data_IF_829675612864
#
_entry.id   IF_829675612864
#
_cell.length_a   1.000
_cell.length_b   1.000
_cell.length_c   1.000
_cell.angle_alpha   90.00
_cell.angle_beta   90.00
_cell.angle_gamma   90.00
#
_symmetry.space_group_name_H-M   'P 1'
#
loop_
_entity.id
_entity.type
_entity.pdbx_description
1 polymer ?
#
# COMPACT_ATOMS: atom_id res chain seq x y z
N UNK A 1 -18.64 -25.40 0.58
CA UNK A 1 -19.38 -23.88 0.03
C UNK A 1 -18.25 -22.63 -0.55
N UNK A 2 -17.71 -22.56 -1.98
CA UNK A 2 -17.14 -21.46 -1.81
C UNK A 2 -18.24 -20.22 -1.41
N UNK A 3 -17.64 -19.25 -1.16
CA UNK A 3 -18.85 -17.52 -0.63
C UNK A 3 -18.72 -17.09 -1.75
N UNK A 4 -19.74 -16.84 -2.37
CA UNK A 4 -20.19 -16.36 -4.18
C UNK A 4 -20.03 -14.06 -3.76
N UNK A 5 -18.66 -14.05 -3.19
CA UNK A 5 -18.44 -12.58 -3.86
C UNK A 5 -17.50 -11.93 -3.92
N UNK A 6 -16.64 -12.25 -4.82
CA UNK A 6 -15.24 -12.27 -5.37
C UNK A 6 -15.45 -10.93 -6.08
N UNK A 7 -14.63 -9.90 -5.40
CA UNK A 7 -13.95 -9.20 -6.85
C UNK A 7 -13.25 -9.13 -8.02
N UNK A 8 -13.90 -9.46 -9.20
CA UNK A 8 -12.75 -9.97 -10.82
C UNK A 8 -12.32 -8.44 -10.78
N UNK A 9 -10.86 -8.69 -11.10
CA UNK A 9 -9.98 -8.00 -11.34
C UNK A 9 -9.77 -7.90 -12.66
N UNK A 10 -10.59 -6.72 -13.78
CA UNK A 10 -9.99 -7.14 -15.17
C UNK A 10 -8.90 -5.68 -15.40
N UNK A 11 -8.47 -6.39 -16.40
CA UNK A 11 -7.50 -5.12 -17.21
C UNK A 11 -7.86 -4.61 -18.21
N UNK A 12 -7.82 -3.20 -17.99
CA UNK A 12 -8.61 -1.99 -19.24
C UNK A 12 -6.99 -1.88 -19.92
N UNK A 13 -7.06 -2.24 -21.01
CA UNK A 13 -5.78 -1.94 -22.35
C UNK A 13 -5.24 -0.41 -22.36
N UNK A 14 -6.05 0.51 -22.08
CA UNK A 14 -5.75 1.95 -22.28
C UNK A 14 -5.11 2.30 -20.83
N UNK A 15 -5.56 1.62 -19.73
CA UNK A 15 -5.17 1.83 -18.21
C UNK A 15 -3.93 1.19 -18.16
N UNK A 16 -3.31 -0.43 -18.81
CA UNK A 16 -2.15 -0.94 -18.96
C UNK A 16 -1.09 -0.44 -19.72
N UNK A 17 -1.93 0.41 -20.73
CA UNK A 17 -0.56 0.83 -22.00
C UNK A 17 0.00 2.26 -21.07
N UNK A 18 -0.88 3.18 -20.08
CA UNK A 18 -0.40 4.17 -19.61
C UNK A 18 0.43 3.77 -18.53
N UNK A 19 0.08 2.60 -17.41
CA UNK A 19 0.62 2.16 -16.57
C UNK A 19 2.39 1.48 -17.18
N UNK A 20 2.11 1.14 -18.38
CA UNK A 20 3.46 0.78 -19.12
C UNK A 20 4.74 2.17 -19.77
N UNK A 21 3.76 3.30 -20.11
CA UNK A 21 3.84 4.21 -20.27
C UNK A 21 4.56 5.20 -19.21
N UNK A 22 4.53 5.10 -17.99
CA UNK A 22 4.73 5.65 -16.94
C UNK A 22 6.10 5.07 -16.84
N UNK A 23 5.94 4.08 -16.78
CA UNK A 23 7.35 2.65 -16.55
C UNK A 23 7.99 2.88 -17.34
N UNK A 24 8.16 3.17 -18.54
CA UNK A 24 9.56 3.55 -19.41
C UNK A 24 9.81 4.79 -19.34
N UNK A 25 8.68 5.83 -18.93
CA UNK A 25 9.00 7.44 -19.17
C UNK A 25 10.58 6.84 -18.01
N UNK A 26 9.97 6.08 -16.56
CA UNK A 26 11.26 6.52 -15.36
C UNK A 26 12.44 5.45 -16.10
N UNK A 27 12.02 4.41 -16.56
CA UNK A 27 13.30 3.79 -16.80
C UNK A 27 14.19 4.62 -17.70
N UNK A 28 13.66 5.68 -18.80
CA UNK A 28 14.23 6.52 -19.62
C UNK A 28 15.26 7.51 -18.42
N UNK A 29 14.85 7.93 -17.45
CA UNK A 29 15.87 8.74 -16.47
C UNK A 29 14.76 9.95 -16.21
N UNK A 30 13.50 9.66 -16.46
CA UNK A 30 12.76 10.97 -15.75
C UNK A 30 11.99 11.30 -14.79
N UNK A 31 11.63 12.04 -13.91
CA UNK A 31 11.97 12.40 -12.32
C UNK A 31 10.37 12.09 -12.22
N UNK A 32 9.74 11.84 -10.97
CA UNK A 32 8.14 11.54 -10.83
C UNK A 32 7.75 13.03 -11.24
N UNK A 33 8.40 14.23 -10.81
CA UNK A 33 7.38 15.59 -11.03
C UNK A 33 7.57 16.27 -13.01
N UNK A 34 8.27 15.49 -13.63
CA UNK A 34 8.66 15.75 -15.00
C UNK A 34 7.36 14.91 -15.37
N UNK A 35 7.54 13.29 -15.02
CA UNK A 35 6.62 12.55 -15.44
C UNK A 35 4.80 13.06 -15.51
N UNK A 36 4.78 13.63 -13.98
CA UNK A 36 3.46 14.52 -13.92
C UNK A 36 3.20 15.53 -14.28
N UNK A 37 4.16 16.17 -15.11
CA UNK A 37 4.20 17.22 -15.81
C UNK A 37 4.15 17.16 -17.13
N UNK A 38 4.26 15.85 -17.96
CA UNK A 38 4.00 15.88 -19.53
C UNK A 38 2.52 15.15 -19.56
N UNK A 39 2.21 13.83 -18.28
CA UNK A 39 0.99 13.37 -18.53
C UNK A 39 0.33 14.40 -18.34
N UNK A 40 0.15 15.44 -17.25
CA UNK A 40 -0.85 16.97 -17.19
C UNK A 40 -0.73 17.63 -18.69
N UNK A 41 0.03 17.65 -19.60
CA UNK A 41 0.59 18.40 -20.42
C UNK A 41 -0.21 17.72 -22.15
N UNK A 42 -0.11 16.17 -22.27
CA UNK A 42 -0.87 15.22 -22.38
C UNK A 42 -2.33 15.15 -22.10
N UNK A 43 -3.05 15.60 -21.46
CA UNK A 43 -4.42 16.09 -21.19
C UNK A 43 -5.02 14.57 -20.72
N UNK A 44 -4.06 13.40 -20.10
CA UNK A 44 -4.22 12.12 -19.36
C UNK A 44 -4.81 12.31 -18.02
N UNK A 45 -6.31 12.03 -17.79
CA UNK A 45 -6.99 12.14 -16.57
C UNK A 45 -6.24 11.27 -15.50
N UNK A 46 -6.46 11.84 -14.30
CA UNK A 46 -5.94 10.48 -13.26
C UNK A 46 -6.97 10.01 -12.99
N UNK A 47 -6.83 8.12 -12.83
CA UNK A 47 -7.51 7.71 -11.85
C UNK A 47 -8.38 7.89 -10.97
N UNK A 48 -8.08 8.64 -10.04
CA UNK A 48 -9.24 9.38 -9.09
C UNK A 48 -10.03 10.62 -9.57
N UNK A 49 -9.65 11.16 -10.59
CA UNK A 49 -10.03 12.60 -11.21
C UNK A 49 -11.32 12.17 -12.27
N UNK A 50 -11.26 10.86 -12.05
CA UNK A 50 -12.32 10.41 -12.99
C UNK A 50 -14.20 10.29 -12.21
N UNK A 51 -14.23 10.68 -10.69
CA UNK A 51 -15.30 10.72 -10.01
C UNK A 51 -15.19 12.52 -9.92
N UNK A 52 -14.63 13.11 -10.40
CA UNK A 52 -14.67 14.83 -10.43
C UNK A 52 -14.41 15.69 -11.61
N UNK A 53 -15.22 16.43 -11.75
CA UNK A 53 -15.17 16.95 -13.54
C UNK A 53 -13.70 17.70 -13.84
N UNK A 54 -13.22 18.44 -12.57
CA UNK A 54 -11.72 19.25 -12.12
C UNK A 54 -10.71 17.93 -12.81
N UNK A 55 -10.20 18.25 -13.96
CA UNK A 55 -8.88 17.18 -14.53
C UNK A 55 -8.00 18.41 -13.59
N UNK A 56 -7.73 17.32 -12.02
CA UNK A 56 -6.42 17.84 -11.72
C UNK A 56 -5.25 17.39 -11.68
N UNK A 57 -4.03 18.18 -11.61
CA UNK A 57 -2.96 17.58 -12.46
C UNK A 57 -2.38 16.96 -11.97
N UNK A 58 -1.84 15.62 -12.50
CA UNK A 58 -1.19 14.16 -11.84
C UNK A 58 0.01 14.68 -10.69
N UNK A 59 -0.59 13.83 -9.75
CA UNK A 59 -0.18 13.78 -8.52
C UNK A 59 1.25 12.87 -8.77
N UNK A 60 2.68 13.74 -8.45
CA UNK A 60 3.66 12.97 -8.33
C UNK A 60 3.53 11.99 -7.03
N UNK A 61 2.91 12.06 -6.26
CA UNK A 61 2.75 11.19 -5.02
C UNK A 61 2.13 9.75 -5.45
N UNK A 62 0.80 9.81 -6.76
CA UNK A 62 0.20 8.73 -7.74
C UNK A 62 1.12 7.96 -8.64
N UNK A 63 2.17 8.93 -8.88
CA UNK A 63 3.20 8.53 -9.78
C UNK A 63 4.23 7.05 -9.18
N UNK A 64 4.70 7.64 -7.56
CA UNK A 64 5.56 7.14 -6.79
C UNK A 64 4.43 5.84 -6.19
N UNK A 65 3.14 5.75 -6.37
CA UNK A 65 2.23 4.22 -5.47
C UNK A 65 2.42 3.55 -7.20
N UNK A 66 1.99 4.13 -8.10
CA UNK A 66 1.81 3.09 -9.36
C UNK A 66 3.28 2.45 -9.41
N UNK A 67 4.58 2.97 -9.43
CA UNK A 67 5.48 2.52 -9.57
C UNK A 67 6.17 1.30 -8.59
N UNK A 68 5.21 1.36 -7.64
CA UNK A 68 5.62 0.54 -6.30
C UNK A 68 4.65 -0.29 -5.97
N UNK A 69 3.78 -1.03 -7.17
CA UNK A 69 2.48 -1.23 -6.79
C UNK A 69 3.03 -2.81 -7.80
N UNK A 70 3.41 -4.25 -6.62
CA UNK A 70 3.44 -5.20 -7.17
C UNK A 70 2.69 -6.31 -8.19
N UNK A 71 0.74 -5.17 -7.85
CA UNK A 71 0.12 -5.73 -8.77
C UNK A 71 0.26 -5.68 -10.09
N UNK A 72 1.28 -4.85 -10.87
CA UNK A 72 1.93 -4.49 -12.06
C UNK A 72 2.68 -5.95 -12.55
N UNK A 73 3.10 -6.33 -11.96
CA UNK A 73 3.98 -7.46 -12.03
C UNK A 73 2.83 -8.93 -12.00
N UNK A 74 1.79 -9.01 -11.69
CA UNK A 74 0.94 -9.87 -11.35
C UNK A 74 0.75 -10.28 -9.92
N UNK A 75 1.54 -9.89 -8.89
CA UNK A 75 1.36 -10.14 -7.49
C UNK A 75 0.60 -9.51 -7.16
N UNK A 76 -0.42 -10.25 -6.13
CA UNK A 76 -1.40 -9.46 -5.57
C UNK A 76 -0.65 -9.98 -3.49
N UNK A 77 -0.55 -8.41 -3.50
CA UNK A 77 -0.65 -8.75 -1.87
C UNK A 77 -1.97 -8.61 -1.36
N UNK A 78 -2.39 -8.70 -0.25
CA UNK A 78 -3.04 -8.63 0.61
C UNK A 78 -2.84 -8.91 2.00
N UNK A 79 -3.98 -8.63 2.96
CA UNK A 79 -3.85 -8.90 4.42
C UNK A 79 -2.46 -8.09 4.96
N UNK A 80 -2.15 -6.78 4.88
CA UNK A 80 -0.95 -5.42 5.30
C UNK A 80 -1.27 -5.13 6.24
N UNK A 81 -2.76 -4.83 6.73
CA UNK A 81 -2.77 -3.72 7.53
C UNK A 81 -4.03 -4.88 8.84
N UNK A 82 -4.33 -4.69 10.03
CA UNK A 82 -5.28 -5.44 11.21
C UNK A 82 -5.52 -3.46 11.58
N UNK A 83 -6.79 -4.51 12.37
CA UNK A 83 -7.55 -3.17 13.30
C UNK A 83 -7.47 -3.78 14.13
N UNK A 84 -7.50 -2.60 15.32
CA UNK A 84 -7.24 -3.56 16.92
C UNK A 84 -8.41 -2.44 17.24
N UNK A 85 -9.33 -2.64 18.11
CA UNK A 85 -9.92 -2.25 19.19
C UNK A 85 -9.06 -1.87 20.67
N UNK A 86 -8.77 -0.31 20.58
CA UNK A 86 -8.28 -0.43 22.12
C UNK A 86 -9.32 -1.02 23.20
N UNK A 87 -8.52 -1.51 24.28
CA UNK A 87 -9.53 -1.94 25.32
C UNK A 87 -9.78 -0.19 26.41
N UNK A 88 -10.98 -0.56 26.60
CA UNK A 88 -11.44 0.80 27.57
C UNK A 88 -12.18 1.75 26.27
N UNK A 89 -11.60 2.03 25.38
CA UNK A 89 -11.86 3.27 24.31
C UNK A 89 -12.84 2.49 22.83
N UNK A 90 -13.52 3.05 22.52
CA UNK A 90 -14.57 2.72 21.05
C UNK A 90 -13.69 2.73 19.74
N UNK A 91 -12.36 3.14 20.00
CA UNK A 91 -10.82 3.79 18.84
C UNK A 91 -10.28 2.43 18.54
N UNK A 92 -10.59 2.19 17.18
CA UNK A 92 -9.89 1.45 16.30
C UNK A 92 -8.35 1.42 16.14
N UNK A 93 -7.45 1.18 15.96
CA UNK A 93 -6.39 1.75 15.94
C UNK A 93 -5.55 0.30 14.13
N UNK A 94 -5.20 1.32 13.55
CA UNK A 94 -4.80 0.13 12.19
C UNK A 94 -3.21 -0.23 12.75
N UNK A 95 -2.93 -1.20 12.44
CA UNK A 95 -1.76 -2.02 12.79
C UNK A 95 -1.02 -2.53 11.22
N UNK A 96 -0.12 -2.37 11.26
CA UNK A 96 1.10 -2.86 9.87
C UNK A 96 1.20 -4.41 10.18
N UNK A 97 0.31 -4.98 10.12
CA UNK A 97 0.57 -6.40 9.90
C UNK A 97 2.56 -7.08 9.54
N UNK A 98 3.27 -7.88 10.23
CA UNK A 98 4.36 -8.49 9.78
C UNK A 98 4.33 -8.88 8.29
N UNK A 99 5.44 -8.95 7.39
CA UNK A 99 5.34 -9.20 5.86
C UNK A 99 5.44 -10.87 6.13
N UNK A 100 5.43 -11.53 7.11
CA UNK A 100 5.01 -13.21 7.04
C UNK A 100 3.70 -13.54 7.15
N UNK A 101 3.28 -12.65 7.71
CA UNK A 101 1.62 -12.42 7.67
C UNK A 101 0.60 -11.94 6.37
N UNK A 102 1.73 -11.52 5.32
CA UNK A 102 0.85 -10.89 4.12
C UNK A 102 0.76 -11.70 3.09
N UNK A 103 -0.23 -12.52 2.51
CA UNK A 103 -0.32 -13.22 1.76
C UNK A 103 -0.14 -12.46 0.22
N UNK A 104 0.68 -13.30 -0.41
CA UNK A 104 1.50 -13.24 -1.60
C UNK A 104 0.63 -13.95 -2.39
N UNK A 105 -0.05 -13.87 -3.88
CA UNK A 105 -1.09 -14.67 -4.76
C UNK A 105 -0.12 -14.16 -5.95
N UNK A 106 0.04 -14.82 -6.78
CA UNK A 106 1.11 -15.05 -8.30
C UNK A 106 -0.41 -15.06 -9.18
N UNK A 107 -0.91 -14.06 -9.64
CA UNK A 107 -1.69 -13.83 -10.42
C UNK A 107 -1.05 -13.25 -12.16
N UNK A 108 -0.29 -14.16 -12.75
CA UNK A 108 0.40 -13.78 -14.18
C UNK A 108 -0.87 -13.17 -15.14
N UNK A 109 -1.83 -13.52 -14.79
CA UNK A 109 -3.31 -12.85 -15.72
C UNK A 109 -3.25 -11.53 -15.57
N UNK A 110 -2.73 -11.23 -14.65
CA UNK A 110 -2.85 -9.79 -14.06
C UNK A 110 -1.49 -8.61 -14.61
N UNK A 111 -0.63 -9.37 -14.96
CA UNK A 111 0.64 -8.92 -15.20
C UNK A 111 0.58 -7.51 -16.19
N UNK A 112 0.96 -7.02 -16.12
CA UNK A 112 0.86 -5.62 -17.00
C UNK A 112 2.75 -4.85 -17.51
N UNK A 113 3.56 -4.96 -16.59
CA UNK A 113 4.78 -4.72 -16.88
C UNK A 113 5.87 -5.87 -16.93
N UNK A 114 6.73 -6.17 -17.72
CA UNK A 114 7.32 -7.28 -17.72
C UNK A 114 8.59 -6.72 -16.53
N UNK A 115 8.91 -8.38 -16.20
CA UNK A 115 9.49 -8.28 -15.16
C UNK A 115 11.42 -7.67 -15.39
N UNK A 116 11.90 -7.57 -16.30
CA UNK A 116 13.40 -6.81 -16.65
C UNK A 116 12.72 -5.36 -16.24
N UNK A 117 11.88 -4.85 -16.88
CA UNK A 117 11.18 -2.89 -16.82
C UNK A 117 11.03 -2.72 -15.35
N UNK A 118 10.38 -3.93 -14.84
CA UNK A 118 10.29 -3.80 -13.30
C UNK A 118 11.50 -3.34 -11.98
N UNK A 119 12.47 -4.60 -12.72
CA UNK A 119 13.50 -3.96 -12.06
C UNK A 119 14.55 -3.07 -11.95
N UNK A 120 14.93 -2.63 -13.44
CA UNK A 120 15.45 -1.50 -13.91
C UNK A 120 14.66 -0.51 -13.17
N UNK A 121 13.63 0.01 -12.75
CA UNK A 121 12.97 0.76 -12.05
C UNK A 121 12.77 0.80 -10.70
N UNK A 122 12.82 -0.33 -10.06
CA UNK A 122 13.04 -0.61 -8.81
C UNK A 122 14.77 -0.14 -8.38
N UNK A 123 15.44 -1.14 -9.27
CA UNK A 123 17.33 -0.23 -8.64
C UNK A 123 16.94 0.65 -8.92
N UNK A 124 16.70 1.62 -9.79
CA UNK A 124 16.28 3.06 -9.43
C UNK A 124 15.91 3.73 -8.36
N UNK A 125 14.91 3.37 -8.30
CA UNK A 125 14.00 4.00 -6.97
C UNK A 125 14.92 3.69 -5.61
N UNK A 126 15.96 2.11 -5.53
CA UNK A 126 16.78 2.14 -4.35
C UNK A 126 18.39 3.32 -4.35
N UNK A 127 18.05 3.07 -5.45
CA UNK A 127 19.57 4.13 -5.52
C UNK A 127 19.49 5.50 -4.94
N UNK A 128 18.04 5.92 -5.44
CA UNK A 128 17.59 7.29 -5.36
C UNK A 128 17.46 7.87 -3.55
N UNK A 129 17.20 6.47 -3.42
CA UNK A 129 16.96 6.00 -2.13
C UNK A 129 18.02 6.11 -0.98
N UNK A 130 19.14 5.48 -1.09
CA UNK A 130 20.56 5.33 -1.05
C UNK A 130 21.13 6.85 -1.17
N UNK A 131 20.87 7.44 -1.92
CA UNK A 131 21.50 8.52 -2.00
C UNK A 131 20.55 10.02 -1.83
N UNK A 132 19.90 9.89 -1.07
CA UNK A 132 18.93 10.61 0.17
C UNK A 132 19.63 9.94 1.46
N UNK A 133 19.41 8.45 1.69
CA UNK A 133 20.08 8.29 3.21
C UNK A 133 21.40 8.92 3.49
N UNK A 134 22.37 8.77 2.56
CA UNK A 134 23.94 9.58 2.07
C UNK A 134 23.89 10.98 2.70
N UNK A 135 22.64 11.79 1.70
CA UNK A 135 22.55 12.76 2.04
C UNK A 135 22.13 13.92 3.45
N UNK A 136 21.38 12.47 4.14
CA UNK A 136 20.84 13.19 5.07
C UNK A 136 20.66 12.04 6.49
N UNK A 137 21.97 11.72 6.57
CA UNK A 137 22.36 10.77 7.35
C UNK A 137 21.20 10.73 8.76
N UNK A 138 20.96 10.09 9.56
CA UNK A 138 19.99 9.97 10.94
C UNK A 138 18.36 10.28 10.45
N UNK A 139 18.22 11.03 9.69
CA UNK A 139 16.48 10.72 9.14
C UNK A 139 15.67 9.35 9.10
N UNK A 140 16.43 8.20 8.99
CA UNK A 140 16.19 7.36 8.87
C UNK A 140 14.81 6.71 9.79
N UNK A 141 14.58 7.06 10.94
CA UNK A 141 13.69 7.18 11.72
C UNK A 141 12.56 8.04 12.35
N UNK A 142 12.04 9.11 11.47
CA UNK A 142 10.45 9.83 11.27
C UNK A 142 9.74 9.15 10.65
N UNK A 143 9.46 8.14 9.60
CA UNK A 143 8.54 7.22 8.99
C UNK A 143 8.04 5.99 10.39
N UNK A 144 8.71 5.60 11.31
CA UNK A 144 8.29 4.62 12.32
C UNK A 144 7.97 5.28 13.59
N UNK A 145 8.09 6.56 13.95
CA UNK A 145 7.15 7.00 14.77
C UNK A 145 5.93 7.63 14.60
N UNK A 146 5.01 6.76 14.23
CA UNK A 146 3.69 6.94 14.60
C UNK A 146 3.00 5.32 15.52
N UNK A 147 4.17 4.89 15.43
CA UNK A 147 3.87 3.61 16.18
C UNK A 147 4.82 3.21 16.70
N UNK A 148 5.09 4.00 18.58
CA UNK A 148 5.67 3.83 19.18
C UNK A 148 5.20 4.62 20.25
N UNK A 149 4.08 4.27 20.83
CA UNK A 149 3.89 4.90 22.44
C UNK A 149 3.86 3.51 23.33
N UNK A 150 5.31 3.70 23.56
CA UNK A 150 5.47 2.35 25.18
C UNK A 150 4.82 3.05 26.00
N UNK A 151 3.71 2.41 26.88
CA UNK A 151 3.41 2.82 28.03
C UNK A 151 4.46 1.58 28.57
N UNK A 152 5.82 2.32 29.40
CA UNK A 152 6.44 1.12 30.02
C UNK A 152 6.11 1.62 31.65
N UNK A 153 5.00 1.12 32.47
CA UNK A 153 4.62 1.08 33.73
C UNK A 153 3.37 0.00 34.37
N UNK A 154 3.91 -0.39 34.70
CA UNK A 154 3.67 -1.70 35.91
C UNK A 154 4.28 -1.25 37.06
N UNK A 155 3.06 -1.11 37.96
CA UNK A 155 3.08 -2.07 39.13
C UNK A 155 1.98 -2.67 38.92
N UNK A 156 1.80 -3.78 39.24
CA UNK A 156 0.82 -4.31 40.38
C UNK A 156 0.97 -4.25 41.72
N UNK A 157 -0.34 -5.17 42.55
CA UNK A 157 -1.33 -5.93 42.20
C UNK A 157 -2.60 -5.62 43.32
N UNK A 158 -3.93 -5.11 43.36
CA UNK A 158 -4.32 -5.70 44.29
C UNK A 158 -6.19 -6.44 43.60
N UNK A 159 -6.09 -7.18 44.32
CA UNK A 159 -7.38 -8.15 44.40
C UNK A 159 -8.85 -7.84 44.69
N UNK A 160 -9.81 -7.88 43.97
CA UNK A 160 -11.13 -8.30 44.87
C UNK A 160 -12.16 -8.79 43.89
N UNK A 161 -12.62 -9.98 43.81
CA UNK A 161 -13.94 -10.98 43.61
C UNK A 161 -15.08 -10.97 42.96
N UNK A 162 -15.91 -11.34 42.63
CA UNK A 162 -17.02 -11.49 41.60
C UNK A 162 -17.13 -11.73 40.27
N UNK A 163 -18.33 -12.43 39.63
CA UNK A 163 -19.07 -13.67 39.86
C UNK A 163 -18.91 -14.36 38.61
N UNK A 164 -19.87 -15.62 38.15
CA UNK A 164 -19.78 -16.84 37.59
C UNK A 164 -20.93 -16.47 36.32
N UNK A 165 -21.24 -17.20 35.71
CA UNK A 165 -22.00 -17.65 34.63
C UNK A 165 -22.46 -16.89 33.04
N UNK A 166 -22.39 -16.85 32.20
CA UNK A 166 -22.46 -18.16 31.59
C UNK A 166 -23.10 -18.46 30.04
N UNK A 167 -22.94 -18.36 29.08
CA UNK A 167 -23.70 -19.02 27.96
C UNK A 167 -22.73 -18.48 26.66
N UNK A 168 -22.02 -19.69 26.50
CA UNK A 168 -22.35 -19.69 24.68
C UNK A 168 -22.42 -20.97 24.30
N UNK A 169 -22.74 -21.57 23.09
CA UNK A 169 -23.01 -20.91 21.85
C UNK A 169 -24.24 -21.09 21.20
N UNK A 170 -23.90 -20.50 19.34
CA UNK A 170 -24.30 -20.98 18.47
C UNK A 170 -23.90 -20.92 17.30
N UNK A 171 -22.93 -21.31 16.03
CA UNK A 171 -22.67 -21.14 15.01
C UNK A 171 -24.33 -21.35 14.15
N UNK A 172 -24.39 -20.99 13.12
CA UNK A 172 -25.37 -21.97 12.38
C UNK A 172 -24.73 -22.66 10.99
N UNK A 173 -24.73 -23.75 10.28
CA UNK A 173 -24.31 -24.69 9.66
C UNK A 173 -24.56 -23.78 8.33
#
# INVERSE_FOLDING_TARGET
>A
MPCEGGYRRVIEDREAELVRHIFSLYAQGLSFKRIAKQLTNEGIPTPRTRRTPVAKAWPHTGIREILRRELYLGVLIWNKRRFLKRPGTNQRISRMRPESEWIRVNVPKLQIVSTELWNTVQARLQDHKLVFDRRHPGLERLSRQRSSVVDSGEPEPLTIVAKRAGLVPKLPR
#
